data_IF_422111700700
#
_entry.id   IF_422111700700
#
_cell.length_a   1.000
_cell.length_b   1.000
_cell.length_c   1.000
_cell.angle_alpha   90.00
_cell.angle_beta   90.00
_cell.angle_gamma   90.00
#
_symmetry.space_group_name_H-M   'P 1'
#
loop_
_entity.id
_entity.type
_entity.pdbx_description
1 polymer ?
#
# COMPACT_ATOMS: atom_id res chain seq x y z
N UNK A 1 0.65 -14.83 -5.35
CA UNK A 1 -0.16 -15.75 -4.62
C UNK A 1 -1.31 -16.43 -5.53
N UNK A 2 -2.55 -15.28 -6.16
CA UNK A 2 -3.45 -15.83 -6.68
C UNK A 2 -3.60 -16.91 -7.87
N UNK A 3 -2.51 -16.82 -8.68
CA UNK A 3 -2.16 -17.93 -9.77
C UNK A 3 -2.26 -19.87 -9.84
N UNK A 4 -1.68 -19.69 -8.79
CA UNK A 4 -1.38 -21.08 -8.40
C UNK A 4 -2.66 -21.75 -7.44
N UNK A 5 -3.19 -20.73 -6.46
CA UNK A 5 -4.43 -21.44 -6.29
C UNK A 5 -5.87 -21.30 -7.40
N UNK A 6 -5.53 -20.05 -8.25
CA UNK A 6 -6.67 -20.07 -9.70
C UNK A 6 -6.17 -21.75 -10.52
N UNK A 7 -5.24 -21.93 -10.67
CA UNK A 7 -4.86 -22.67 -11.68
C UNK A 7 -4.79 -23.88 -10.90
N UNK A 8 -5.28 -24.02 -9.69
CA UNK A 8 -5.74 -25.67 -8.70
C UNK A 8 -7.25 -25.47 -8.55
N UNK A 9 -8.11 -24.54 -8.06
CA UNK A 9 -9.34 -24.19 -8.58
C UNK A 9 -9.88 -24.78 -9.68
N UNK A 10 -9.17 -24.71 -10.56
CA UNK A 10 -9.74 -24.09 -12.33
C UNK A 10 -9.47 -25.89 -12.56
N UNK A 11 -8.56 -26.39 -11.92
CA UNK A 11 -7.98 -28.03 -12.37
C UNK A 11 -8.65 -29.08 -11.82
N UNK A 12 -9.07 -28.41 -10.80
CA UNK A 12 -10.22 -29.09 -9.53
C UNK A 12 -11.55 -29.28 -10.10
N UNK A 13 -11.92 -28.03 -10.82
CA UNK A 13 -13.41 -27.75 -11.66
C UNK A 13 -12.97 -28.56 -13.09
N UNK A 14 -11.85 -28.49 -13.55
CA UNK A 14 -12.19 -29.57 -14.17
C UNK A 14 -11.69 -31.10 -14.03
N UNK A 15 -12.20 -31.73 -12.95
CA UNK A 15 -12.29 -33.32 -12.75
C UNK A 15 -10.81 -33.17 -12.86
N UNK A 16 -9.94 -33.24 -12.58
CA UNK A 16 -8.51 -33.38 -12.33
C UNK A 16 -8.09 -33.83 -11.22
N UNK A 17 -7.29 -34.52 -10.86
CA UNK A 17 -6.75 -35.34 -9.44
C UNK A 17 -5.89 -34.00 -8.78
N UNK A 18 -6.19 -33.68 -7.34
CA UNK A 18 -5.58 -32.36 -6.85
C UNK A 18 -3.83 -32.77 -7.10
N UNK A 19 -3.15 -32.06 -7.68
CA UNK A 19 -1.23 -32.23 -6.97
C UNK A 19 -0.99 -32.05 -5.68
N UNK A 20 -1.07 -32.76 -4.86
CA UNK A 20 -1.40 -33.19 -3.36
C UNK A 20 -2.25 -32.24 -2.57
N UNK A 21 -1.20 -32.40 -1.20
CA UNK A 21 -2.32 -31.77 -0.27
C UNK A 21 -1.73 -30.25 0.46
N UNK A 22 -3.01 -29.77 0.74
CA UNK A 22 -2.91 -28.26 0.39
C UNK A 22 -2.80 -27.52 1.96
N UNK A 23 -1.23 -27.36 1.95
CA UNK A 23 -0.20 -26.80 3.10
C UNK A 23 -1.55 -25.68 3.93
N UNK A 24 -1.29 -26.01 5.25
CA UNK A 24 -2.59 -25.36 5.88
C UNK A 24 -1.91 -23.92 6.31
N UNK A 25 -0.88 -23.53 5.88
CA UNK A 25 -0.39 -22.48 6.09
C UNK A 25 -0.62 -21.72 4.91
N UNK A 26 -0.95 -20.43 4.64
CA UNK A 26 -1.09 -19.70 3.40
C UNK A 26 0.16 -19.20 2.56
N UNK A 27 1.30 -20.08 2.43
CA UNK A 27 2.50 -20.11 1.95
C UNK A 27 2.41 -21.16 0.63
N UNK A 28 2.98 -21.07 -0.54
CA UNK A 28 2.79 -21.50 -1.42
C UNK A 28 3.50 -23.08 -1.26
N UNK A 29 3.45 -24.07 -1.54
CA UNK A 29 4.19 -25.30 -1.21
C UNK A 29 5.83 -25.71 -1.73
N UNK A 30 6.60 -25.95 -0.60
CA UNK A 30 8.12 -25.76 -0.92
C UNK A 30 8.55 -25.70 -2.32
N UNK A 31 8.07 -27.04 -3.35
CA UNK A 31 8.68 -26.65 -4.66
C UNK A 31 8.18 -25.49 -5.53
N UNK A 32 6.86 -25.19 -5.28
CA UNK A 32 6.33 -23.53 -5.78
C UNK A 32 7.11 -22.30 -5.49
N UNK A 33 7.58 -22.35 -4.33
CA UNK A 33 8.90 -21.03 -3.86
C UNK A 33 10.14 -21.54 -4.52
N UNK A 34 10.57 -22.64 -4.61
CA UNK A 34 11.46 -22.92 -5.68
C UNK A 34 11.45 -22.84 -7.03
N UNK A 35 10.75 -23.45 -7.42
CA UNK A 35 10.45 -22.72 -9.10
C UNK A 35 10.53 -21.02 -9.36
N UNK A 36 9.55 -20.21 -8.17
CA UNK A 36 9.48 -19.15 -8.31
C UNK A 36 10.55 -18.28 -8.28
N UNK A 37 11.17 -18.33 -6.91
CA UNK A 37 13.17 -18.03 -7.41
C UNK A 37 13.59 -18.39 -8.66
N UNK A 38 13.56 -19.73 -8.75
CA UNK A 38 14.31 -20.13 -9.87
C UNK A 38 13.77 -19.21 -10.76
N UNK A 39 12.77 -18.87 -11.23
CA UNK A 39 12.05 -18.32 -12.18
C UNK A 39 12.66 -16.61 -11.90
N UNK A 40 12.45 -15.86 -11.18
CA UNK A 40 13.32 -14.56 -10.54
C UNK A 40 14.60 -14.62 -11.00
N UNK A 41 15.52 -15.36 -10.67
CA UNK A 41 16.81 -15.53 -10.66
C UNK A 41 17.28 -15.52 -12.43
N UNK A 42 16.45 -16.27 -13.14
CA UNK A 42 16.55 -16.06 -14.31
C UNK A 42 16.12 -14.85 -15.00
N UNK A 43 14.76 -14.38 -14.57
CA UNK A 43 14.62 -13.00 -14.56
C UNK A 43 16.39 -11.60 -14.64
N UNK A 44 16.75 -12.16 -13.61
CA UNK A 44 18.02 -11.39 -13.58
C UNK A 44 19.23 -11.64 -14.27
N UNK A 45 19.18 -12.62 -14.79
CA UNK A 45 20.25 -13.17 -16.00
C UNK A 45 20.29 -12.65 -17.37
N UNK A 46 18.40 -12.23 -17.86
CA UNK A 46 18.47 -11.38 -18.94
C UNK A 46 18.50 -9.99 -19.06
N UNK A 47 18.98 -9.44 -20.55
CA UNK A 47 19.12 -8.48 -20.57
C UNK A 47 17.94 -7.06 -20.08
N UNK A 48 18.16 -5.89 -19.87
CA UNK A 48 17.49 -4.95 -19.08
C UNK A 48 16.57 -4.57 -19.93
N UNK A 49 16.69 -4.36 -21.03
CA UNK A 49 15.43 -4.04 -21.87
C UNK A 49 14.53 -5.03 -22.08
N UNK A 50 14.59 -6.36 -22.09
CA UNK A 50 13.99 -7.62 -22.20
C UNK A 50 13.07 -7.87 -21.10
N UNK A 51 14.00 -7.43 -19.89
CA UNK A 51 13.54 -7.75 -18.67
C UNK A 51 12.51 -6.29 -18.24
N UNK A 52 12.18 -5.33 -18.83
CA UNK A 52 11.43 -4.20 -19.33
C UNK A 52 10.19 -4.48 -19.93
N UNK A 53 10.28 -4.88 -20.96
CA UNK A 53 9.55 -5.35 -21.44
C UNK A 53 8.56 -6.66 -20.89
N UNK A 54 9.34 -7.38 -20.35
CA UNK A 54 8.49 -8.45 -19.50
C UNK A 54 7.63 -7.96 -18.03
N UNK A 55 8.26 -7.03 -17.94
CA UNK A 55 7.64 -5.74 -17.07
C UNK A 55 6.19 -5.24 -17.15
N UNK A 56 6.29 -4.72 -18.13
CA UNK A 56 5.14 -3.59 -18.98
C UNK A 56 4.40 -4.92 -19.48
N UNK A 57 4.15 -5.98 -20.19
CA UNK A 57 3.63 -6.78 -20.97
C UNK A 57 2.68 -7.40 -20.17
N UNK A 58 3.02 -7.90 -18.71
CA UNK A 58 1.94 -8.52 -17.44
C UNK A 58 2.26 -8.08 -15.92
N UNK A 59 1.39 -8.87 -15.82
CA UNK A 59 1.54 -8.45 -13.92
C UNK A 59 2.44 -9.85 -13.18
N UNK A 60 2.38 -11.17 -13.81
CA UNK A 60 3.66 -12.18 -13.43
C UNK A 60 4.56 -11.40 -12.36
N UNK A 61 5.65 -11.34 -13.12
CA UNK A 61 6.91 -10.85 -11.81
C UNK A 61 6.76 -9.70 -11.37
N UNK A 62 5.82 -9.27 -11.43
CA UNK A 62 5.29 -7.65 -10.42
C UNK A 62 4.63 -8.69 -9.24
N UNK A 63 3.43 -9.64 -9.67
CA UNK A 63 3.54 -10.55 -8.53
C UNK A 63 4.15 -11.67 -8.15
N UNK A 64 5.06 -11.79 -8.79
CA UNK A 64 6.59 -12.35 -7.51
C UNK A 64 7.35 -11.63 -7.29
N UNK A 65 7.18 -10.57 -7.39
CA UNK A 65 8.44 -9.49 -6.79
C UNK A 65 7.81 -9.39 -5.66
N UNK A 66 6.32 -8.91 -5.48
CA UNK A 66 5.23 -8.42 -4.31
C UNK A 66 5.41 -10.02 -3.38
N UNK A 67 5.26 -11.39 -4.14
CA UNK A 67 5.62 -12.21 -3.36
C UNK A 67 7.09 -12.52 -2.55
N UNK A 68 7.87 -11.97 -3.27
CA UNK A 68 9.40 -11.56 -2.54
C UNK A 68 9.12 -10.98 -1.43
N UNK A 69 9.09 -9.94 -1.29
CA UNK A 69 8.87 -8.87 -0.51
C UNK A 69 7.69 -9.43 0.55
N UNK A 70 6.88 -10.07 0.66
CA UNK A 70 6.15 -11.06 1.92
C UNK A 70 7.01 -11.85 2.14
N UNK A 71 8.18 -12.55 1.71
CA UNK A 71 9.08 -13.36 2.60
C UNK A 71 9.72 -12.84 3.42
N UNK A 72 9.79 -13.71 4.46
CA UNK A 72 10.83 -13.40 6.21
C UNK A 72 12.07 -13.19 5.77
N UNK A 73 12.58 -13.40 4.95
CA UNK A 73 14.08 -13.48 4.28
C UNK A 73 14.37 -11.91 3.88
N UNK A 74 15.26 -10.94 4.87
CA UNK A 74 15.59 -9.96 4.49
C UNK A 74 16.52 -9.92 3.36
N UNK A 75 17.37 -10.34 3.02
CA UNK A 75 17.98 -10.39 1.87
C UNK A 75 17.23 -10.67 0.80
N UNK A 76 16.51 -11.27 0.48
CA UNK A 76 15.49 -11.58 -0.59
C UNK A 76 14.62 -10.44 -0.86
N UNK A 77 13.92 -9.68 0.37
CA UNK A 77 13.34 -8.34 0.59
C UNK A 77 14.21 -7.40 -0.26
N UNK A 78 15.50 -7.34 0.02
CA UNK A 78 16.40 -6.15 -0.47
C UNK A 78 16.65 -6.82 -1.92
N UNK A 79 17.31 -7.81 -2.52
CA UNK A 79 16.67 -7.95 -3.87
C UNK A 79 15.52 -7.33 -4.28
N UNK A 80 14.49 -7.65 -3.88
CA UNK A 80 13.20 -7.15 -4.63
C UNK A 80 13.22 -5.95 -4.49
N UNK A 81 13.13 -4.89 -3.49
CA UNK A 81 13.60 -3.73 -3.71
C UNK A 81 14.06 -3.34 -4.82
N UNK A 82 15.48 -3.65 -4.99
CA UNK A 82 16.69 -3.17 -5.51
C UNK A 82 15.94 -3.39 -7.31
N UNK A 83 15.19 -4.74 -7.62
CA UNK A 83 14.93 -5.20 -8.44
C UNK A 83 13.71 -4.36 -9.08
N UNK A 84 12.97 -3.63 -8.45
CA UNK A 84 11.74 -2.76 -8.26
C UNK A 84 12.15 -1.91 -8.92
N UNK A 85 13.03 -1.10 -8.21
CA UNK A 85 13.58 0.11 -8.14
C UNK A 85 14.15 0.64 -9.74
N UNK A 86 14.70 -0.66 -10.31
CA UNK A 86 15.19 -0.48 -11.91
C UNK A 86 14.35 -0.02 -12.57
N UNK A 87 13.16 -0.29 -12.61
CA UNK A 87 12.00 -0.17 -13.36
C UNK A 87 11.49 1.42 -13.61
N UNK A 88 11.88 1.94 -12.44
CA UNK A 88 11.82 3.63 -12.82
C UNK A 88 10.00 4.11 -12.67
N UNK A 89 8.92 2.93 -12.44
CA UNK A 89 7.69 3.36 -13.36
C UNK A 89 6.55 3.67 -12.27
N UNK A 90 5.77 3.93 -12.87
CA UNK A 90 4.48 4.05 -11.42
C UNK A 90 4.01 2.83 -10.69
N UNK A 91 4.01 1.79 -11.40
CA UNK A 91 4.08 0.51 -11.06
C UNK A 91 4.93 0.41 -9.74
N UNK A 92 6.40 -0.06 -10.37
CA UNK A 92 7.50 -0.02 -9.53
C UNK A 92 7.15 1.24 -8.22
N UNK A 93 6.80 2.56 -8.32
CA UNK A 93 7.03 3.22 -7.31
C UNK A 93 5.75 2.82 -6.31
N UNK A 94 4.86 2.67 -6.72
CA UNK A 94 3.56 1.64 -6.32
C UNK A 94 3.61 0.66 -5.32
N UNK A 95 4.43 -0.17 -5.58
CA UNK A 95 5.23 -1.55 -5.16
C UNK A 95 5.89 -0.75 -3.81
N UNK A 96 6.96 -0.54 -3.81
CA UNK A 96 7.80 0.23 -3.13
C UNK A 96 7.17 1.23 -1.75
N UNK A 97 5.59 2.21 -2.32
CA UNK A 97 5.29 2.85 -1.57
C UNK A 97 4.31 1.84 -0.68
N UNK A 98 3.94 0.76 -1.17
CA UNK A 98 2.87 -0.31 -0.42
C UNK A 98 4.07 -0.79 0.40
N UNK A 99 5.70 -1.27 0.59
CA UNK A 99 6.57 -1.96 1.37
C UNK A 99 6.64 -0.94 2.40
N UNK A 100 7.21 0.55 1.97
CA UNK A 100 7.74 0.89 3.58
C UNK A 100 5.85 1.53 4.43
N UNK A 101 5.00 1.77 3.65
CA UNK A 101 3.70 1.44 4.81
C UNK A 101 3.65 0.62 5.56
N UNK A 102 3.91 -0.93 5.27
CA UNK A 102 3.45 -1.89 5.73
C UNK A 102 4.73 -2.18 7.07
N UNK A 103 3.56 -2.35 8.15
CA UNK A 103 3.96 -2.52 9.41
C UNK A 103 4.59 -3.41 9.99
N UNK A 104 4.87 -5.11 8.76
CA UNK A 104 5.51 -6.11 9.28
C UNK A 104 6.70 -5.78 8.42
N UNK A 105 7.15 -4.81 7.76
CA UNK A 105 8.95 -4.76 7.61
C UNK A 105 9.07 -3.86 8.36
N UNK A 106 10.67 -4.37 8.10
CA UNK A 106 11.64 -4.11 9.49
C UNK A 106 11.66 -2.90 8.78
N UNK A 107 12.42 -1.75 9.83
CA UNK A 107 12.37 -0.16 9.74
C UNK A 107 14.15 -0.05 8.87
N UNK A 108 14.65 -1.20 8.58
CA UNK A 108 16.17 -1.09 8.25
C UNK A 108 15.92 -0.90 6.53
N UNK A 109 14.97 -2.10 6.64
CA UNK A 109 14.75 -2.39 5.04
C UNK A 109 14.15 -0.99 4.54
N UNK A 110 12.63 -0.35 5.31
CA UNK A 110 12.67 0.69 5.12
C UNK A 110 13.74 1.46 4.39
N UNK A 111 14.44 2.28 5.26
CA UNK A 111 15.12 3.00 4.81
C UNK A 111 15.96 3.30 3.98
N UNK A 112 16.20 1.45 3.01
CA UNK A 112 17.03 1.59 2.12
C UNK A 112 15.71 1.82 0.77
N UNK A 113 14.38 1.02 0.71
CA UNK A 113 13.79 1.40 0.04
C UNK A 113 13.52 3.05 -0.16
N UNK A 114 13.58 4.00 0.79
CA UNK A 114 13.10 5.11 0.69
C UNK A 114 14.51 5.69 0.13
N UNK A 115 16.02 5.21 -0.09
CA UNK A 115 16.79 5.61 -1.36
C UNK A 115 16.78 5.41 -2.29
N UNK A 116 15.75 4.44 -2.37
CA UNK A 116 15.48 3.58 -4.02
C UNK A 116 14.22 4.81 -4.41
N UNK A 117 13.37 4.84 -3.74
CA UNK A 117 12.44 5.95 -3.95
C UNK A 117 12.73 7.33 -4.53
N UNK A 118 13.57 7.71 -3.48
CA UNK A 118 14.46 9.29 -3.88
C UNK A 118 15.12 9.06 -5.33
N UNK A 119 16.34 8.04 -5.65
CA UNK A 119 16.53 7.59 -7.15
C UNK A 119 15.54 7.89 -7.83
N UNK A 120 14.11 6.58 -7.83
CA UNK A 120 13.39 7.28 -8.92
C UNK A 120 13.02 8.33 -9.14
N UNK A 121 12.66 9.85 -8.52
CA UNK A 121 12.41 10.83 -8.65
C UNK A 121 10.72 10.73 -8.30
N UNK A 122 10.36 9.68 -7.40
CA UNK A 122 9.09 9.90 -6.43
C UNK A 122 9.06 10.88 -6.09
N UNK A 123 7.75 11.88 -6.99
CA UNK A 123 6.92 12.58 -5.93
C UNK A 123 6.56 12.84 -4.99
N UNK A 124 6.77 13.26 -4.17
CA UNK A 124 6.42 13.65 -2.65
C UNK A 124 4.93 14.49 -2.69
N UNK A 125 4.64 14.68 -1.47
CA UNK A 125 4.92 13.87 0.01
C UNK A 125 4.43 12.15 -0.68
N UNK A 126 4.85 11.30 0.29
CA UNK A 126 4.34 9.86 0.59
C UNK A 126 4.05 9.86 1.77
N UNK A 127 3.76 8.48 2.80
CA UNK A 127 3.59 8.08 4.16
C UNK A 127 4.49 6.83 3.99
N UNK A 128 4.81 6.87 4.96
CA UNK A 128 5.49 5.11 5.60
C UNK A 128 5.33 5.16 6.87
N UNK A 129 5.50 3.85 7.76
CA UNK A 129 5.86 3.42 9.05
C UNK A 129 7.13 2.94 9.35
N UNK A 130 7.16 3.90 10.34
CA UNK A 130 8.88 3.93 11.24
C UNK A 130 8.63 4.02 12.47
N UNK A 131 9.39 3.18 13.67
CA UNK A 131 9.65 3.28 15.04
C UNK A 131 8.01 3.31 15.13
N UNK A 132 7.13 2.48 14.78
CA UNK A 132 5.94 2.27 15.36
C UNK A 132 4.87 3.31 14.84
N UNK A 133 5.23 4.49 14.16
CA UNK A 133 4.89 5.83 13.85
C UNK A 133 4.68 5.66 12.21
N UNK A 134 3.18 6.85 11.89
CA UNK A 134 3.38 7.18 10.70
C UNK A 134 4.00 8.06 10.62
N UNK A 135 5.05 8.33 9.28
CA UNK A 135 5.87 9.52 9.30
C UNK A 135 5.57 10.02 7.38
N UNK A 136 5.07 10.86 7.58
CA UNK A 136 4.93 11.70 5.96
C UNK A 136 6.02 12.17 5.66
N UNK A 137 6.65 11.15 4.54
CA UNK A 137 8.37 11.91 3.54
C UNK A 137 7.93 12.83 3.03
N UNK A 138 8.25 13.59 3.63
CA UNK A 138 8.17 15.40 2.39
C UNK A 138 10.09 15.78 2.79
N UNK A 139 10.69 15.65 0.92
CA UNK A 139 11.59 16.34 0.84
C UNK A 139 11.44 17.87 0.17
N UNK A 140 10.45 17.92 -0.23
CA UNK A 140 10.08 19.71 -0.70
C UNK A 140 8.55 20.03 -0.94
N UNK A 141 7.68 18.96 -1.35
CA UNK A 141 5.97 19.64 -1.40
C UNK A 141 5.23 20.88 -0.57
N UNK A 142 5.93 21.40 0.65
CA UNK A 142 5.61 22.24 1.44
C UNK A 142 5.82 23.36 1.94
N UNK A 143 6.62 24.30 0.72
CA UNK A 143 6.73 25.60 1.10
C UNK A 143 5.88 26.69 1.47
N UNK A 144 4.51 26.17 1.14
CA UNK A 144 3.53 27.37 1.04
C UNK A 144 2.57 26.83 2.34
N UNK A 145 2.42 25.39 2.72
CA UNK A 145 1.53 24.88 4.03
C UNK A 145 2.16 25.15 5.27
N UNK A 146 1.54 26.57 5.63
CA UNK A 146 2.04 26.48 7.09
C UNK A 146 2.09 25.51 8.22
N UNK A 147 2.85 25.56 8.74
CA UNK A 147 3.20 24.06 10.31
C UNK A 147 1.73 23.69 10.59
N UNK A 148 1.03 24.60 11.34
CA UNK A 148 -0.86 24.30 11.51
C UNK A 148 -0.75 23.56 10.62
N UNK A 149 -1.10 23.41 9.49
CA UNK A 149 -2.17 22.89 8.46
C UNK A 149 -1.33 21.54 8.31
N UNK A 150 -0.25 21.00 8.43
CA UNK A 150 0.74 19.93 7.94
C UNK A 150 0.88 19.27 9.11
N UNK A 151 0.54 19.80 10.61
CA UNK A 151 0.28 19.30 11.90
C UNK A 151 -1.32 18.46 12.00
N UNK A 152 -2.16 18.65 11.48
CA UNK A 152 -3.82 18.36 11.25
C UNK A 152 -3.50 16.89 10.25
N UNK A 153 -2.76 17.42 9.30
CA UNK A 153 -2.85 16.08 7.84
C UNK A 153 -1.94 14.75 8.65
N UNK A 154 -1.08 15.00 9.02
CA UNK A 154 -0.38 14.08 9.39
C UNK A 154 -0.98 13.37 11.09
N UNK A 155 -2.00 14.56 11.68
CA UNK A 155 -2.99 13.66 12.59
C UNK A 155 -3.80 12.70 11.96
N UNK A 156 -4.35 13.50 11.22
CA UNK A 156 -5.63 12.33 10.35
C UNK A 156 -5.29 10.77 9.97
N UNK A 157 -3.77 10.69 9.64
CA UNK A 157 -3.36 9.80 9.29
C UNK A 157 -3.01 8.96 10.63
N UNK A 158 -2.30 9.61 11.44
CA UNK A 158 -2.21 8.64 12.85
C UNK A 158 -3.23 8.47 13.76
N UNK A 159 -4.63 9.08 13.37
CA UNK A 159 -5.94 8.49 14.13
C UNK A 159 -6.63 7.46 13.44
N UNK A 160 -6.66 7.21 12.01
CA UNK A 160 -6.58 6.27 11.12
C UNK A 160 -6.20 5.02 11.25
N UNK A 161 -4.45 5.08 11.48
CA UNK A 161 -4.07 4.05 11.83
C UNK A 161 -4.40 3.71 13.15
N UNK A 162 -4.20 4.38 14.35
CA UNK A 162 -4.39 3.70 15.88
C UNK A 162 -5.32 2.73 15.67
N UNK A 163 -7.21 3.86 14.72
CA UNK A 163 -8.05 3.01 15.02
C UNK A 163 -8.27 1.44 14.55
N UNK A 164 -7.46 1.48 13.19
CA UNK A 164 -7.77 0.52 12.26
C UNK A 164 -6.96 -0.50 12.68
N UNK A 165 -5.56 -0.21 13.71
CA UNK A 165 -4.97 -1.32 14.67
C UNK A 165 -5.43 -2.02 15.51
N UNK A 166 -6.13 -0.92 16.45
CA UNK A 166 -7.20 -1.32 17.40
C UNK A 166 -8.20 -2.18 17.05
N UNK A 167 -8.43 -2.24 15.75
CA UNK A 167 -10.02 -2.77 15.19
C UNK A 167 -9.35 -3.80 14.24
N UNK A 168 -8.40 -4.49 14.58
CA UNK A 168 -7.31 -4.97 13.18
C UNK A 168 -7.68 -5.04 11.83
N UNK A 169 -7.89 -4.14 11.35
CA UNK A 169 -8.50 -3.87 10.03
C UNK A 169 -7.48 -3.30 9.02
N UNK A 170 -5.92 -3.72 9.34
CA UNK A 170 -4.71 -3.28 8.98
C UNK A 170 -4.93 -3.08 7.42
N UNK A 171 -5.93 -4.69 7.00
CA UNK A 171 -5.65 -4.93 5.27
C UNK A 171 -6.18 -3.80 4.64
N UNK A 172 -6.49 -2.62 5.23
CA UNK A 172 -7.18 -1.70 4.36
C UNK A 172 -6.74 -0.42 4.43
N UNK A 173 -5.15 -0.11 5.47
CA UNK A 173 -4.27 0.87 5.52
C UNK A 173 -3.77 1.20 4.45
N UNK A 174 -3.55 0.80 3.80
CA UNK A 174 -2.80 0.84 2.34
C UNK A 174 -3.49 1.62 1.18
N UNK A 175 -4.65 1.24 1.36
CA UNK A 175 -5.95 1.51 0.52
C UNK A 175 -6.56 2.71 0.50
N UNK A 176 -6.56 3.02 2.25
CA UNK A 176 -7.04 4.58 2.56
C UNK A 176 -5.74 5.69 2.31
N UNK A 177 -4.58 4.67 2.60
CA UNK A 177 -3.46 5.83 2.50
C UNK A 177 -3.34 6.45 1.03
N UNK A 178 -3.56 5.58 -0.31
CA UNK A 178 -3.59 6.01 -1.66
C UNK A 178 -4.77 6.88 -1.60
N UNK A 179 -6.01 6.80 -1.05
CA UNK A 179 -7.01 7.73 -1.43
C UNK A 179 -6.60 9.16 -0.53
N UNK A 180 -6.12 9.25 0.74
CA UNK A 180 -5.16 10.47 0.80
C UNK A 180 -4.23 10.95 0.35
N UNK A 181 -3.26 9.90 0.02
CA UNK A 181 -2.16 11.01 -0.98
C UNK A 181 -2.89 11.52 -2.43
N UNK A 182 -3.97 10.49 -2.99
CA UNK A 182 -4.64 11.51 -3.79
C UNK A 182 -5.28 12.42 -4.29
N UNK A 183 -5.95 12.58 -2.59
CA UNK A 183 -6.42 13.67 -1.87
C UNK A 183 -5.88 14.85 -1.99
N UNK A 184 -4.55 14.73 -1.20
CA UNK A 184 -3.37 15.60 -0.62
C UNK A 184 -2.49 16.05 -2.77
N UNK A 185 -2.52 15.36 -3.08
CA UNK A 185 -2.00 15.67 -4.66
C UNK A 185 -3.15 16.63 -5.50
N UNK A 186 -4.40 16.57 -4.84
CA UNK A 186 -5.23 17.29 -6.04
C UNK A 186 -4.62 18.59 -5.63
N UNK A 187 -4.21 19.01 -4.48
CA UNK A 187 -3.98 20.59 -4.35
C UNK A 187 -2.93 21.30 -4.77
N UNK A 188 -1.70 20.13 -5.71
CA UNK A 188 -0.64 20.07 -6.29
C UNK A 188 -0.29 21.59 -6.40
N UNK A 189 0.64 22.40 -5.78
CA UNK A 189 1.26 23.83 -5.49
C UNK A 189 -0.55 24.67 -5.42
N UNK A 190 -1.24 23.94 -4.55
CA UNK A 190 -2.08 25.27 -3.96
C UNK A 190 -2.21 24.81 -2.95
N UNK A 191 -2.90 26.02 -1.99
CA UNK A 191 -2.77 25.93 -0.25
C UNK A 191 -3.47 24.78 0.10
N UNK A 192 -3.07 24.14 0.93
CA UNK A 192 -3.76 22.67 1.50
C UNK A 192 -5.00 23.18 2.39
N UNK A 193 -6.24 22.88 2.21
CA UNK A 193 -7.43 23.33 3.68
C UNK A 193 -6.97 22.63 4.61
N UNK A 194 -7.74 23.69 5.38
CA UNK A 194 -6.89 23.99 7.00
C UNK A 194 -8.09 22.56 7.73
N UNK A 195 -7.82 21.69 8.01
CA UNK A 195 -8.62 20.34 8.81
C UNK A 195 -8.46 20.99 10.44
N UNK A 196 -9.78 21.20 10.52
CA UNK A 196 -10.23 21.69 12.25
C UNK A 196 -9.93 20.33 12.87
N UNK A 197 -9.45 20.48 14.30
CA UNK A 197 -9.60 19.48 15.29
C UNK A 197 -10.29 18.54 15.56
N UNK A 198 -12.01 18.86 15.28
CA UNK A 198 -13.07 17.75 15.37
C UNK A 198 -13.20 16.92 14.04
N UNK A 199 -12.77 17.51 12.97
CA UNK A 199 -12.73 16.98 11.66
C UNK A 199 -11.44 16.38 10.84
N UNK A 200 -10.25 16.12 12.10
CA UNK A 200 -9.23 15.22 11.82
C UNK A 200 -9.89 13.92 12.21
N UNK A 201 -10.64 13.74 13.08
CA UNK A 201 -11.47 12.15 14.05
C UNK A 201 -12.32 12.08 12.27
N UNK A 202 -13.18 13.05 11.75
CA UNK A 202 -13.98 12.51 10.92
C UNK A 202 -13.85 12.24 9.16
N UNK A 203 -12.28 12.92 8.66
CA UNK A 203 -11.12 12.43 7.57
C UNK A 203 -10.65 11.59 7.93
N UNK A 204 -10.41 10.65 9.04
CA UNK A 204 -9.94 9.28 9.40
C UNK A 204 -11.31 8.17 9.20
N UNK A 205 -12.12 8.44 9.83
CA UNK A 205 -13.05 7.51 9.97
C UNK A 205 -13.77 7.68 7.90
N UNK A 206 -13.76 8.52 7.40
CA UNK A 206 -14.20 8.76 6.09
C UNK A 206 -12.69 7.57 5.07
N UNK A 207 -11.76 8.17 5.55
CA UNK A 207 -10.80 6.72 4.86
C UNK A 207 -11.15 5.78 5.11
N UNK A 208 -11.02 5.42 6.29
CA UNK A 208 -11.46 3.91 6.31
C UNK A 208 -12.49 2.98 5.58
N UNK A 209 -13.58 4.00 5.71
CA UNK A 209 -15.06 3.89 5.37
C UNK A 209 -15.07 3.74 3.49
N UNK A 210 -13.87 4.42 3.11
CA UNK A 210 -14.24 4.65 1.84
C UNK A 210 -12.73 3.22 1.04
N UNK A 211 -12.36 3.33 2.11
CA UNK A 211 -10.88 1.94 1.99
C UNK A 211 -11.45 0.45 2.02
N UNK A 212 -12.20 0.40 2.89
CA UNK A 212 -13.31 -0.73 3.12
C UNK A 212 -13.90 -0.77 1.75
N UNK A 213 -14.97 0.00 1.05
CA UNK A 213 -15.70 0.09 0.48
C UNK A 213 -15.41 -0.01 -0.81
N UNK A 214 -13.91 -0.20 -0.79
CA UNK A 214 -13.19 -0.11 -2.54
C UNK A 214 -12.78 -1.32 -2.15
N UNK A 215 -12.50 -1.58 -0.97
CA UNK A 215 -12.13 -3.16 -1.12
C UNK A 215 -12.94 -4.25 -1.33
N UNK A 216 -14.35 -4.01 -1.58
CA UNK A 216 -15.44 -4.73 -1.41
C UNK A 216 -16.00 -5.18 -0.08
N UNK A 217 -15.52 -4.40 0.96
CA UNK A 217 -16.03 -5.00 2.35
C UNK A 217 -16.95 -3.75 3.12
N UNK A 218 -18.08 -3.95 3.28
CA UNK A 218 -19.15 -2.86 4.03
C UNK A 218 -19.00 -2.91 5.64
N UNK A 219 -18.82 -1.63 5.44
CA UNK A 219 -19.01 -1.04 7.50
C UNK A 219 -19.98 -0.10 7.50
N UNK A 220 -20.22 -0.38 8.51
CA UNK A 220 -21.67 0.87 8.95
C UNK A 220 -21.04 1.90 9.40
N UNK A 221 -21.47 2.95 8.85
CA UNK A 221 -21.41 4.22 9.38
C UNK A 221 -21.28 5.17 10.82
N UNK A 222 -22.46 4.47 11.62
CA UNK A 222 -22.44 4.59 13.05
C UNK A 222 -21.10 3.64 13.62
N UNK A 223 -20.62 2.68 13.26
CA UNK A 223 -19.89 1.77 13.91
C UNK A 223 -18.10 2.96 13.81
N UNK A 224 -18.41 3.42 12.55
CA UNK A 224 -17.39 4.45 12.41
C UNK A 224 -17.09 5.46 13.11
N UNK A 225 -18.44 6.14 12.99
CA UNK A 225 -18.59 7.16 14.34
C UNK A 225 -18.11 7.28 16.07
N UNK A 226 -18.52 6.06 16.20
CA UNK A 226 -17.87 4.98 17.46
C UNK A 226 -16.84 5.39 17.63
N UNK A 227 -16.15 4.31 16.82
CA UNK A 227 -14.59 3.70 17.03
C UNK A 227 -13.44 5.55 16.78
N UNK A 228 -13.93 6.14 16.15
CA UNK A 228 -13.20 7.59 15.69
C UNK A 228 -13.53 8.53 16.54
N UNK A 229 -14.56 8.53 17.82
CA UNK A 229 -15.40 9.51 18.17
C UNK A 229 -15.78 10.90 17.87
N UNK A 230 -16.10 10.76 16.37
CA UNK A 230 -16.79 11.76 15.75
C UNK A 230 -18.21 11.69 15.52
N UNK A 231 -18.86 12.62 14.07
CA UNK A 231 -20.47 12.51 14.61
C UNK A 231 -20.37 11.89 13.01
N UNK A 232 -21.88 11.57 12.78
CA UNK A 232 -22.35 11.41 11.40
C UNK A 232 -22.32 12.79 10.39
N UNK A 233 -22.39 13.66 10.79
CA UNK A 233 -22.42 15.07 10.20
C UNK A 233 -21.16 14.71 9.58
N UNK A 234 -20.47 15.12 10.45
CA UNK A 234 -18.84 15.34 10.29
C UNK A 234 -18.07 14.53 8.94
N UNK A 235 -18.46 13.14 9.80
CA UNK A 235 -17.99 12.11 8.59
C UNK A 235 -18.96 12.44 7.46
N UNK A 236 -20.08 12.59 6.82
CA UNK A 236 -20.27 12.76 5.29
C UNK A 236 -19.81 13.72 5.13
N UNK A 237 -19.96 14.91 5.87
CA UNK A 237 -18.93 16.03 4.99
C UNK A 237 -17.75 16.00 4.75
N UNK A 238 -16.93 14.95 5.19
CA UNK A 238 -15.40 14.77 5.09
C UNK A 238 -15.54 13.35 3.67
N UNK A 239 -16.74 12.68 4.05
CA UNK A 239 -16.92 11.92 2.49
C UNK A 239 -16.83 12.61 1.25
N UNK A 240 -17.75 13.87 1.07
CA UNK A 240 -18.17 14.06 0.76
C UNK A 240 -16.77 15.04 -0.54
N UNK A 241 -15.51 15.86 0.59
CA UNK A 241 -14.66 16.16 0.36
C UNK A 241 -13.56 15.10 -0.41
N UNK A 242 -13.88 13.98 0.02
CA UNK A 242 -12.48 13.39 -0.18
C UNK A 242 -12.95 12.44 -1.62
N UNK A 243 -14.19 12.32 -1.98
CA UNK A 243 -15.36 11.99 -3.21
C UNK A 243 -15.15 12.49 -3.93
N UNK A 244 -15.23 14.41 -3.93
CA UNK A 244 -14.91 15.09 -4.94
C UNK A 244 -14.13 14.92 -6.18
N UNK A 245 -12.35 14.13 -5.12
CA UNK A 245 -11.32 14.40 -5.35
C UNK A 245 -10.98 12.36 -5.90
N UNK A 246 -11.51 11.27 -5.68
CA UNK A 246 -11.71 10.37 -5.84
C UNK A 246 -12.05 9.47 -6.87
N UNK A 247 -13.28 9.37 -7.69
CA UNK A 247 -13.86 9.70 -8.56
C UNK A 247 -13.65 10.66 -9.70
N UNK A 248 -12.59 10.36 -10.22
CA UNK A 248 -12.40 11.12 -10.78
C UNK A 248 -10.97 10.23 -12.12
#
# INVERSE_FOLDING_TARGET
>A
MARYYRTLCRDALAGKEPRGNLPYHFEVPHDEAIRRIRYLNECIKIDHEELVKLWQRDNELSALVRWGLNMSDDIIKRAMINLTATFADKKAENILKDFIIDRRQSDVIKQEAFGLLKHMDVKEPYFAYIDGAFVEVKVNFFKDAGKATFKSYKEVVSQLVNTMQADRADEFVLKAMQIWEEYIRHFDNKALPKISPANIKAFAAALEYMARKASGSSVIKSRLVRAYGTTLTRLNTALRKLQAVTEQ
#
